data_IF_086043319229
#
_entry.id   IF_086043319229
#
_cell.length_a   1.000
_cell.length_b   1.000
_cell.length_c   1.000
_cell.angle_alpha   90.00
_cell.angle_beta   90.00
_cell.angle_gamma   90.00
#
_symmetry.space_group_name_H-M   'P 1'
#
loop_
_entity.id
_entity.type
_entity.pdbx_description
1 polymer ?
#
# COMPACT_ATOMS: atom_id res chain seq x y z
N UNK A 1 -8.75 -1.48 -18.69
CA UNK A 1 -8.97 -2.78 -18.19
C UNK A 1 -10.03 -3.14 -18.82
N UNK A 2 -10.82 -4.42 -19.37
CA UNK A 2 -12.01 -5.26 -19.03
C UNK A 2 -12.95 -4.78 -18.28
N UNK A 3 -12.92 -3.91 -17.50
CA UNK A 3 -13.82 -3.47 -16.51
C UNK A 3 -14.58 -1.83 -17.45
N UNK A 4 -13.61 -1.26 -18.47
CA UNK A 4 -14.10 -0.44 -18.82
C UNK A 4 -15.35 -0.91 -20.08
N UNK A 5 -15.91 -1.96 -20.56
CA UNK A 5 -17.10 -2.49 -20.95
C UNK A 5 -18.48 -2.47 -20.12
N UNK A 6 -18.61 -2.14 -18.87
CA UNK A 6 -19.34 -2.37 -18.16
C UNK A 6 -20.31 -0.96 -18.15
N UNK A 7 -21.69 -0.88 -18.28
CA UNK A 7 -21.72 0.88 -18.67
C UNK A 7 -22.14 2.00 -17.52
N UNK A 8 -22.22 1.45 -16.79
CA UNK A 8 -22.05 2.29 -15.29
C UNK A 8 -20.78 2.55 -14.85
N UNK A 9 -19.86 1.64 -14.37
CA UNK A 9 -18.78 1.03 -13.44
C UNK A 9 -17.40 1.97 -14.84
N UNK A 10 -17.33 1.39 -16.02
CA UNK A 10 -16.78 2.09 -16.83
C UNK A 10 -16.52 3.44 -17.19
N UNK A 11 -17.82 4.04 -17.11
CA UNK A 11 -17.20 5.55 -17.09
C UNK A 11 -17.12 6.14 -15.77
N UNK A 12 -17.16 5.86 -14.75
CA UNK A 12 -16.44 6.14 -13.27
C UNK A 12 -15.08 5.88 -13.31
N UNK A 13 -14.91 4.77 -13.67
CA UNK A 13 -13.43 4.66 -14.21
C UNK A 13 -12.36 5.50 -14.78
N UNK A 14 -12.96 5.30 -16.12
CA UNK A 14 -12.57 6.42 -17.25
C UNK A 14 -12.57 8.19 -16.70
N UNK A 15 -13.42 8.38 -16.07
CA UNK A 15 -13.43 9.83 -15.04
C UNK A 15 -12.36 10.10 -13.89
N UNK A 16 -12.37 8.76 -13.09
CA UNK A 16 -11.30 9.03 -12.22
C UNK A 16 -9.75 9.15 -12.87
N UNK A 17 -9.64 7.78 -13.98
CA UNK A 17 -8.48 8.05 -14.47
C UNK A 17 -7.94 8.99 -15.44
N UNK A 18 -8.62 9.94 -15.81
CA UNK A 18 -8.64 11.20 -16.73
C UNK A 18 -8.17 12.15 -15.39
N UNK A 19 -9.13 12.28 -14.23
CA UNK A 19 -8.89 12.87 -13.45
C UNK A 19 -7.52 13.47 -12.87
N UNK A 20 -7.63 11.91 -12.22
CA UNK A 20 -5.93 11.20 -11.68
C UNK A 20 -4.68 11.43 -12.59
N UNK A 21 -5.01 11.15 -13.62
CA UNK A 21 -3.84 11.50 -14.88
C UNK A 21 -3.27 12.59 -14.92
N UNK A 22 -4.81 14.23 -14.92
CA UNK A 22 -4.40 15.32 -15.17
C UNK A 22 -3.65 15.73 -13.58
N UNK A 23 -3.95 15.26 -12.78
CA UNK A 23 -3.29 15.65 -11.57
C UNK A 23 -2.12 15.20 -11.43
N UNK A 24 -1.73 14.10 -12.04
CA UNK A 24 -0.60 13.76 -11.46
C UNK A 24 0.81 14.45 -12.61
N UNK A 25 -0.07 14.82 -14.01
CA UNK A 25 0.73 15.51 -15.03
C UNK A 25 0.76 16.85 -14.69
N UNK A 26 0.19 17.96 -13.84
CA UNK A 26 0.00 19.35 -13.45
C UNK A 26 1.28 19.18 -12.04
N UNK A 27 1.70 17.80 -11.49
CA UNK A 27 2.55 17.95 -10.55
C UNK A 27 3.70 16.81 -10.20
N UNK A 28 4.50 17.01 -10.66
CA UNK A 28 5.63 15.82 -10.76
C UNK A 28 5.98 15.38 -9.54
N UNK A 29 5.22 16.07 -7.99
CA UNK A 29 6.11 15.26 -7.09
C UNK A 29 5.03 14.73 -6.58
N UNK A 30 3.31 14.96 -6.61
CA UNK A 30 2.44 13.91 -6.51
C UNK A 30 2.75 12.44 -7.13
N UNK A 31 3.46 12.57 -8.59
CA UNK A 31 3.66 10.91 -9.34
C UNK A 31 4.52 10.24 -8.75
N UNK A 32 5.37 11.30 -8.09
CA UNK A 32 6.59 10.62 -7.25
C UNK A 32 6.11 9.69 -6.20
N UNK A 33 5.68 10.15 -5.72
CA UNK A 33 4.92 10.19 -3.79
C UNK A 33 3.76 8.80 -4.26
N UNK A 34 2.64 9.14 -5.37
CA UNK A 34 2.02 7.75 -5.59
C UNK A 34 2.64 6.59 -6.26
N UNK A 35 4.04 6.63 -6.98
CA UNK A 35 4.55 5.93 -7.32
C UNK A 35 5.44 5.18 -5.68
N UNK A 36 6.17 5.99 -5.00
CA UNK A 36 6.59 5.14 -3.97
C UNK A 36 5.25 4.63 -2.78
N UNK A 37 4.36 5.44 -2.75
CA UNK A 37 2.94 4.89 -1.67
C UNK A 37 2.84 3.49 -2.60
N UNK A 38 2.57 3.03 -4.01
CA UNK A 38 2.18 2.21 -4.70
C UNK A 38 3.26 1.25 -4.19
N UNK A 39 5.12 1.13 -4.40
CA UNK A 39 6.11 0.70 -4.05
C UNK A 39 6.04 0.56 -2.39
N UNK A 40 5.82 0.62 -1.56
CA UNK A 40 5.87 0.17 -0.36
C UNK A 40 4.22 -0.57 -0.28
N UNK A 41 3.12 -0.15 -0.57
CA UNK A 41 1.95 -1.03 -0.01
C UNK A 41 1.94 -2.58 -0.71
N UNK A 42 3.05 -2.60 -1.84
CA UNK A 42 3.72 -4.13 -2.45
C UNK A 42 4.28 -4.72 -1.83
N UNK A 43 5.23 -3.95 -1.00
CA UNK A 43 6.27 -4.85 -0.34
C UNK A 43 5.43 -5.11 1.06
N UNK A 44 4.45 -4.58 1.50
CA UNK A 44 3.54 -5.12 2.60
C UNK A 44 3.30 -6.36 2.76
N UNK A 45 3.39 -7.47 3.34
CA UNK A 45 2.86 -9.06 3.08
C UNK A 45 1.48 -8.91 3.38
N UNK A 46 0.18 -8.17 3.23
CA UNK A 46 -0.96 -8.03 3.09
C UNK A 46 -1.27 -8.95 2.25
N UNK A 47 -2.67 -9.72 2.77
CA UNK A 47 -2.90 -10.72 1.46
C UNK A 47 -4.45 -9.63 0.62
N UNK A 48 -4.11 -9.79 -0.30
CA UNK A 48 -4.33 -8.56 -1.62
C UNK A 48 -3.39 -7.42 -1.31
N UNK A 49 -2.25 -7.04 -1.06
CA UNK A 49 -1.36 -5.59 -1.54
C UNK A 49 -0.33 -5.89 -3.12
N UNK A 50 -1.07 -7.28 -2.98
CA UNK A 50 -0.53 -7.55 -4.69
C UNK A 50 -0.25 -7.07 -5.81
N UNK A 51 0.56 -7.82 -6.78
CA UNK A 51 0.05 -6.84 -7.95
C UNK A 51 -1.02 -7.01 -8.65
N UNK A 52 -2.24 -7.38 -8.10
CA UNK A 52 -3.42 -7.18 -9.47
C UNK A 52 -4.13 -5.92 -8.36
N UNK A 53 -4.00 -5.85 -6.87
CA UNK A 53 -4.59 -4.79 -6.04
C UNK A 53 -3.65 -3.36 -6.86
N UNK A 54 -2.39 -3.27 -6.46
CA UNK A 54 -1.87 -2.22 -6.81
C UNK A 54 -1.52 -1.92 -8.28
N UNK A 55 -1.73 -2.75 -9.25
CA UNK A 55 -2.09 -2.50 -11.10
C UNK A 55 -3.03 -2.11 -10.75
N UNK A 56 -4.46 -2.08 -10.06
CA UNK A 56 -6.10 -1.71 -10.24
C UNK A 56 -6.04 -0.06 -9.40
N UNK A 57 -5.40 0.11 -8.06
CA UNK A 57 -4.89 1.15 -7.27
C UNK A 57 -4.34 2.25 -8.46
N UNK A 58 -3.21 1.65 -8.40
CA UNK A 58 -2.52 2.60 -9.80
C UNK A 58 -3.65 3.15 -10.72
N UNK A 59 -3.83 2.01 -11.43
CA UNK A 59 -4.47 2.41 -12.65
C UNK A 59 -6.05 3.71 -12.74
N UNK A 60 -6.54 3.18 -11.35
CA UNK A 60 -7.53 3.90 -10.80
C UNK A 60 -7.07 5.71 -10.79
N UNK A 61 -5.77 5.84 -9.81
CA UNK A 61 -5.40 7.37 -9.56
C UNK A 61 -4.84 7.42 -10.92
N UNK A 62 -4.96 6.62 -12.31
CA UNK A 62 -4.52 7.63 -13.62
C UNK A 62 -2.74 7.93 -13.62
N UNK A 63 -2.00 6.70 -13.27
CA UNK A 63 -0.64 6.59 -13.36
C UNK A 63 -0.76 5.42 -14.89
N UNK A 64 0.23 6.02 -15.76
CA UNK A 64 0.83 4.77 -16.81
C UNK A 64 1.23 3.91 -16.48
N UNK A 65 0.65 2.80 -16.92
CA UNK A 65 0.71 1.08 -17.07
C UNK A 65 2.23 1.19 -16.79
N UNK A 66 3.30 1.56 -17.39
CA UNK A 66 4.61 1.35 -17.15
C UNK A 66 5.14 2.15 -15.81
N UNK A 67 4.76 3.04 -14.83
CA UNK A 67 4.84 3.36 -13.75
C UNK A 67 4.04 2.31 -12.56
N UNK A 68 3.18 1.47 -13.01
CA UNK A 68 2.46 0.82 -12.20
C UNK A 68 3.38 -0.47 -12.48
N UNK A 69 3.95 -0.69 -13.33
CA UNK A 69 4.70 -2.03 -13.60
C UNK A 69 5.74 -1.99 -12.73
N UNK A 70 6.51 -0.58 -12.78
CA UNK A 70 8.03 -0.62 -12.71
C UNK A 70 7.80 -0.40 -10.33
N UNK A 71 6.48 -0.02 -10.33
CA UNK A 71 6.28 0.29 -8.71
C UNK A 71 6.15 -1.35 -8.18
N UNK A 72 5.14 -2.03 -9.13
CA UNK A 72 5.15 -3.51 -8.50
C UNK A 72 6.64 -4.49 -8.93
N UNK A 73 6.90 -4.25 -9.48
CA UNK A 73 8.27 -4.81 -9.71
C UNK A 73 8.75 -4.97 -8.85
N UNK A 74 9.72 -3.09 -8.35
CA UNK A 74 10.63 -2.91 -7.25
C UNK A 74 9.79 -3.49 -5.56
N UNK A 75 8.21 -3.15 -5.13
CA UNK A 75 7.80 -3.31 -4.62
C UNK A 75 8.32 -4.66 -4.38
N UNK A 76 8.10 -5.63 -5.39
CA UNK A 76 8.11 -7.15 -5.13
C UNK A 76 9.22 -7.51 -4.89
N UNK A 77 10.27 -7.27 -5.83
CA UNK A 77 11.73 -7.17 -5.40
C UNK A 77 12.28 -7.17 -3.67
N UNK A 78 11.72 -6.17 -3.49
CA UNK A 78 12.38 -5.37 -2.04
C UNK A 78 11.41 -6.49 -0.96
N UNK A 79 10.30 -7.00 -1.08
CA UNK A 79 9.49 -7.79 -0.14
C UNK A 79 10.23 -8.70 -0.58
N UNK A 80 10.53 -9.21 -1.35
CA UNK A 80 11.26 -10.63 -2.07
C UNK A 80 12.48 -10.88 -1.18
N UNK A 81 13.30 -10.29 -1.53
CA UNK A 81 14.51 -9.90 -0.46
C UNK A 81 14.58 -9.44 0.73
N UNK A 82 13.81 -9.25 0.95
CA UNK A 82 13.70 -8.64 2.56
C UNK A 82 12.99 -10.30 3.06
N UNK A 83 12.26 -10.68 2.73
CA UNK A 83 11.13 -12.07 3.08
C UNK A 83 12.30 -13.29 3.32
N UNK A 84 13.35 -12.91 1.85
CA UNK A 84 14.33 -14.31 1.84
C UNK A 84 15.37 -14.23 2.69
N UNK A 85 15.96 -13.03 2.84
CA UNK A 85 16.84 -12.40 4.03
C UNK A 85 16.29 -12.83 5.76
N UNK A 86 15.56 -12.55 5.72
CA UNK A 86 14.81 -12.66 7.34
C UNK A 86 14.54 -14.14 7.56
N UNK A 87 14.02 -14.65 6.09
CA UNK A 87 13.54 -16.58 6.31
C UNK A 87 15.04 -17.37 6.22
N UNK A 88 16.21 -16.96 5.53
CA UNK A 88 17.48 -17.69 5.99
C UNK A 88 18.06 -17.36 7.08
N UNK A 89 18.29 -15.72 7.41
CA UNK A 89 19.54 -15.78 8.48
C UNK A 89 18.45 -15.23 10.05
N UNK A 90 17.50 -15.71 9.82
CA UNK A 90 16.38 -15.25 11.11
C UNK A 90 17.01 -16.23 12.09
N UNK A 91 16.89 -17.60 12.17
CA UNK A 91 17.26 -18.45 12.91
C UNK A 91 18.71 -18.43 13.20
N UNK A 92 19.95 -18.13 12.57
CA UNK A 92 20.68 -17.94 12.90
C UNK A 92 21.59 -16.80 13.99
N UNK A 93 20.95 -15.78 13.24
CA UNK A 93 20.66 -14.50 14.00
C UNK A 93 20.43 -14.96 15.93
N UNK A 94 19.46 -15.57 15.88
CA UNK A 94 18.59 -15.84 17.04
C UNK A 94 20.06 -16.87 18.41
N UNK A 95 20.09 -17.89 17.25
CA UNK A 95 21.24 -18.89 18.11
C UNK A 95 22.72 -18.29 18.03
N UNK A 96 23.55 -17.60 17.14
CA UNK A 96 24.46 -16.95 17.80
C UNK A 96 24.45 -15.50 18.66
N UNK A 97 23.58 -14.95 18.63
CA UNK A 97 23.32 -13.88 19.44
C UNK A 97 21.65 -13.67 20.09
N UNK A 98 21.70 -14.06 21.26
CA UNK A 98 20.11 -13.92 22.07
C UNK A 98 20.02 -12.38 21.97
N UNK A 99 20.95 -11.35 21.53
CA UNK A 99 20.35 -10.17 22.23
C UNK A 99 19.51 -9.62 20.57
N UNK A 100 20.75 -10.46 19.82
CA UNK A 100 20.07 -9.31 18.70
C UNK A 100 18.62 -10.56 18.02
N UNK A 101 18.19 -11.17 18.32
CA UNK A 101 17.01 -12.38 18.19
C UNK A 101 15.90 -11.11 19.20
N UNK A 102 16.18 -10.97 20.36
CA UNK A 102 15.39 -10.41 21.29
C UNK A 102 14.95 -8.78 20.57
N UNK A 103 16.42 -8.32 20.35
CA UNK A 103 16.20 -7.30 19.57
C UNK A 103 15.07 -6.87 18.03
N UNK A 104 15.39 -8.02 17.55
CA UNK A 104 14.04 -8.52 16.01
C UNK A 104 13.11 -8.29 16.61
N UNK A 105 12.87 -9.10 17.76
CA UNK A 105 11.44 -9.11 18.05
C UNK A 105 10.60 -8.03 18.51
N UNK A 106 11.47 -7.52 19.50
CA UNK A 106 10.89 -5.91 19.56
C UNK A 106 10.57 -4.95 18.80
N UNK A 107 11.52 -5.16 17.45
CA UNK A 107 10.81 -4.55 16.21
C UNK A 107 9.74 -4.57 15.81
N UNK A 108 9.94 -5.84 15.62
CA UNK A 108 8.29 -6.63 14.80
C UNK A 108 6.98 -6.08 16.14
N UNK A 109 7.21 -6.29 17.00
CA UNK A 109 6.17 -5.38 18.03
C UNK A 109 5.91 -4.06 17.81
N UNK A 110 6.75 -3.45 17.90
CA UNK A 110 7.17 -2.20 17.90
C UNK A 110 6.31 -1.68 16.58
N UNK A 111 6.53 -2.45 15.45
CA UNK A 111 5.95 -2.41 14.64
C UNK A 111 4.57 -2.40 14.20
N UNK A 112 4.20 -3.39 14.91
CA UNK A 112 2.73 -4.01 14.73
C UNK A 112 1.76 -2.79 15.93
N UNK A 113 2.79 -1.92 16.79
CA UNK A 113 2.02 -1.54 17.94
C UNK A 113 1.58 0.00 17.18
N UNK A 114 2.61 -0.02 16.40
CA UNK A 114 2.27 1.37 15.36
C UNK A 114 1.41 1.41 15.01
N UNK A 115 1.07 0.30 14.03
CA UNK A 115 0.26 -0.19 12.87
C UNK A 115 -1.15 -0.32 13.56
N UNK A 116 -1.05 -0.58 14.76
CA UNK A 116 -2.05 -0.73 15.58
C UNK A 116 -3.02 0.48 16.21
N UNK A 117 -2.49 1.36 16.41
CA UNK A 117 -2.21 2.90 16.85
C UNK A 117 -3.18 3.23 15.79
N UNK A 118 -1.68 3.31 14.43
CA UNK A 118 -2.55 3.89 13.22
C UNK A 118 -4.29 3.62 12.80
N UNK A 119 -4.08 2.44 12.87
CA UNK A 119 -5.62 1.79 12.95
C UNK A 119 -6.67 2.20 13.35
N UNK A 120 -6.37 2.24 14.71
CA UNK A 120 -7.39 2.50 15.65
C UNK A 120 -7.89 4.14 15.81
N UNK A 121 -6.58 5.22 15.46
CA UNK A 121 -6.65 6.15 15.08
C UNK A 121 -7.63 6.57 13.77
N UNK A 122 -7.44 5.80 12.62
CA UNK A 122 -8.07 6.22 11.58
C UNK A 122 -9.56 6.03 11.63
N UNK A 123 -10.02 4.25 12.58
CA UNK A 123 -11.18 4.16 13.04
C UNK A 123 -12.41 5.23 13.60
N UNK A 124 -11.67 5.78 14.39
CA UNK A 124 -11.87 6.61 16.12
C UNK A 124 -12.31 7.82 15.08
N UNK A 125 -11.67 8.71 14.35
CA UNK A 125 -12.48 9.29 13.32
C UNK A 125 -13.14 9.34 12.30
N UNK A 126 -13.43 8.19 11.59
CA UNK A 126 -14.92 7.50 10.91
C UNK A 126 -15.89 7.44 11.64
N UNK A 127 -15.99 6.94 13.01
CA UNK A 127 -17.19 6.17 13.60
C UNK A 127 -17.61 7.88 13.98
N UNK A 128 -16.72 8.81 14.61
CA UNK A 128 -17.01 10.72 14.74
C UNK A 128 -17.83 10.87 13.80
N UNK A 129 -17.50 10.81 12.56
CA UNK A 129 -17.98 11.33 11.31
C UNK A 129 -19.33 10.81 11.00
N UNK A 130 -19.47 9.74 11.04
CA UNK A 130 -20.77 9.19 10.84
C UNK A 130 -21.68 9.35 12.07
N UNK A 131 -21.13 9.38 13.34
CA UNK A 131 -22.39 9.50 14.49
C UNK A 131 -22.40 11.02 14.53
N UNK A 132 -21.85 12.28 13.69
CA UNK A 132 -21.99 13.55 13.29
C UNK A 132 -23.17 13.65 12.20
N UNK A 133 -23.24 12.51 11.40
CA UNK A 133 -24.30 12.81 10.73
C UNK A 133 -25.86 12.02 10.88
N UNK A 134 -26.29 11.47 11.98
CA UNK A 134 -27.07 10.23 12.05
C UNK A 134 -27.34 11.58 12.81
N UNK A 135 -26.89 12.47 14.10
CA UNK A 135 -27.33 13.57 14.53
C UNK A 135 -28.02 14.74 14.31
N UNK A 136 -27.75 14.46 12.81
CA UNK A 136 -27.75 16.06 11.67
C UNK A 136 -29.19 15.55 10.65
N UNK A 137 -29.57 14.55 10.77
CA UNK A 137 -30.50 13.89 10.46
C UNK A 137 -31.82 13.84 11.16
#
# INVERSE_FOLDING_TARGET
PLAKKIPLIGRLIAWLEKKGSKMLSDNPALKTVSWLGLVLWVMVPFQGSGGITASIIGRAIGMRASFVISAVGVGALIAGFLIGTVAEEGWDIIQENLVAGVAMIIVVIVVAIVLFFFYKRYTDKKNQEAREREAAD
#
